data_IF_184607072116
#
_entry.id   IF_184607072116
#
_cell.length_a   1.000
_cell.length_b   1.000
_cell.length_c   1.000
_cell.angle_alpha   90.00
_cell.angle_beta   90.00
_cell.angle_gamma   90.00
#
_symmetry.space_group_name_H-M   'P 1'
#
loop_
_entity.id
_entity.type
_entity.pdbx_description
1 polymer ?
#
# COMPACT_ATOMS: atom_id res chain seq x y z
N UNK A 1 -4.89 4.87 -27.06
CA UNK A 1 -5.91 5.91 -26.57
C UNK A 1 -5.12 6.25 -25.72
N UNK A 2 -5.46 7.78 -25.59
CA UNK A 2 -4.69 9.05 -25.39
C UNK A 2 -4.39 8.93 -23.78
N UNK A 3 -2.95 9.00 -23.33
CA UNK A 3 -2.06 8.57 -21.98
C UNK A 3 -3.32 9.44 -20.93
N UNK A 4 -3.36 10.61 -21.48
CA UNK A 4 -4.01 11.97 -20.32
C UNK A 4 -5.00 11.50 -20.31
N UNK A 5 -6.01 10.59 -20.67
CA UNK A 5 -7.62 9.57 -20.16
C UNK A 5 -7.01 9.26 -18.78
N UNK A 6 -5.66 8.62 -18.93
CA UNK A 6 -6.00 7.21 -18.07
C UNK A 6 -4.52 7.34 -17.46
N UNK A 7 -3.56 8.04 -17.68
CA UNK A 7 -1.99 7.98 -17.26
C UNK A 7 -2.23 8.60 -15.67
N UNK A 8 -2.93 9.60 -15.30
CA UNK A 8 -2.89 10.39 -14.19
C UNK A 8 -3.57 9.46 -12.94
N UNK A 9 -4.77 8.28 -13.74
CA UNK A 9 -5.12 7.79 -12.60
C UNK A 9 -4.60 6.00 -11.89
N UNK A 10 -3.76 5.49 -13.64
CA UNK A 10 -2.85 4.76 -12.91
C UNK A 10 -1.99 4.47 -12.45
N UNK A 11 -1.10 6.02 -12.45
CA UNK A 11 -0.01 6.50 -11.52
C UNK A 11 -0.46 6.45 -9.85
N UNK A 12 -1.62 6.89 -9.74
CA UNK A 12 -1.77 7.38 -8.59
C UNK A 12 -2.37 6.13 -8.10
N UNK A 13 -3.17 4.52 -9.06
CA UNK A 13 -2.82 3.51 -8.35
C UNK A 13 -2.18 2.04 -8.24
N UNK A 14 -1.12 2.49 -9.20
CA UNK A 14 0.23 2.23 -8.42
C UNK A 14 1.03 2.51 -7.32
N UNK A 15 0.83 3.61 -7.37
CA UNK A 15 1.60 4.51 -6.04
C UNK A 15 0.24 3.38 -4.55
N UNK A 16 -0.60 3.85 -4.81
CA UNK A 16 -1.36 3.22 -3.53
C UNK A 16 -0.78 1.93 -3.30
N UNK A 17 -1.42 0.97 -4.88
CA UNK A 17 -0.59 -0.93 -4.14
C UNK A 17 0.88 -0.46 -3.69
N UNK A 18 1.82 0.36 -4.42
CA UNK A 18 3.00 0.19 -3.53
C UNK A 18 2.95 0.19 -2.10
N UNK A 19 2.33 1.74 -1.38
CA UNK A 19 2.11 1.87 -0.20
C UNK A 19 1.33 0.74 0.71
N UNK A 20 1.01 0.08 0.19
CA UNK A 20 -0.29 -1.09 0.47
C UNK A 20 0.90 -2.69 0.95
N UNK A 21 1.29 -2.81 0.18
CA UNK A 21 2.46 -3.83 -0.06
C UNK A 21 3.01 -4.06 1.01
N UNK A 22 3.45 -5.47 2.04
CA UNK A 22 3.65 -5.21 3.24
C UNK A 22 5.37 -5.74 3.49
N UNK A 23 5.51 -4.84 4.52
CA UNK A 23 7.16 -4.57 4.68
C UNK A 23 7.78 -5.88 4.88
N UNK A 24 7.99 -7.25 5.25
CA UNK A 24 7.95 -8.55 5.09
C UNK A 24 6.98 -9.41 3.94
N UNK A 25 7.20 -9.29 3.13
CA UNK A 25 6.38 -10.03 1.83
C UNK A 25 7.12 -11.07 2.09
N UNK A 26 6.05 -12.42 1.76
CA UNK A 26 6.30 -13.97 1.41
C UNK A 26 6.60 -13.62 -0.34
N UNK A 27 7.13 -15.19 -0.05
CA UNK A 27 7.35 -15.80 -1.44
C UNK A 27 6.01 -15.33 -2.53
N UNK A 28 4.95 -16.14 -2.37
CA UNK A 28 4.08 -15.72 -3.01
C UNK A 28 3.15 -14.57 -3.19
N UNK A 29 3.85 -13.67 -2.23
CA UNK A 29 2.80 -12.13 -2.28
C UNK A 29 4.23 -11.49 -3.47
N UNK A 30 5.56 -11.80 -3.26
CA UNK A 30 6.28 -11.30 -4.06
C UNK A 30 6.19 -11.16 -5.77
N UNK A 31 5.41 -12.76 -6.06
CA UNK A 31 5.20 -13.45 -7.43
C UNK A 31 4.33 -12.86 -7.78
N UNK A 32 3.34 -12.20 -6.93
CA UNK A 32 1.17 -11.80 -7.31
C UNK A 32 2.09 -10.62 -7.89
N UNK A 33 3.03 -9.79 -6.83
CA UNK A 33 2.99 -8.17 -7.76
C UNK A 33 4.22 -8.31 -8.75
N UNK A 34 5.23 -9.17 -8.46
CA UNK A 34 6.10 -9.03 -10.06
C UNK A 34 5.41 -9.79 -11.48
N UNK A 35 4.00 -10.54 -10.95
CA UNK A 35 3.59 -11.03 -12.30
C UNK A 35 2.53 -9.95 -12.94
N UNK A 36 1.59 -8.94 -11.30
CA UNK A 36 1.12 -7.87 -11.67
C UNK A 36 1.92 -6.53 -12.99
N UNK A 37 3.13 -6.38 -11.94
CA UNK A 37 4.06 -5.63 -12.45
C UNK A 37 4.22 -5.25 -14.27
N UNK A 38 4.53 -6.53 -14.35
CA UNK A 38 4.94 -7.22 -15.78
C UNK A 38 3.76 -7.40 -16.26
N UNK A 39 3.16 -7.70 -16.28
CA UNK A 39 1.60 -7.77 -16.64
C UNK A 39 1.12 -6.98 -17.22
N UNK A 40 1.42 -5.48 -17.11
CA UNK A 40 1.34 -3.33 -17.39
C UNK A 40 2.27 -3.89 -18.61
N UNK A 41 3.31 -4.30 -19.37
CA UNK A 41 3.88 -3.99 -20.26
C UNK A 41 2.70 -4.71 -21.30
N UNK A 42 1.77 -6.02 -21.04
CA UNK A 42 1.06 -6.28 -22.33
C UNK A 42 -0.06 -5.51 -22.02
N UNK A 43 -0.85 -5.04 -21.32
CA UNK A 43 -2.58 -4.58 -20.88
C UNK A 43 -2.09 -2.80 -20.83
N UNK A 44 -1.41 -2.26 -21.07
CA UNK A 44 -1.64 -0.97 -20.67
C UNK A 44 -2.25 -0.20 -22.21
N UNK A 45 -3.40 0.45 -21.80
CA UNK A 45 -4.05 1.13 -23.48
C UNK A 45 -3.69 1.63 -24.34
N UNK A 46 -2.47 1.98 -24.60
CA UNK A 46 -1.41 2.20 -25.17
C UNK A 46 -0.30 1.86 -25.93
N UNK A 47 0.04 1.25 -26.97
CA UNK A 47 1.33 0.45 -27.72
C UNK A 47 2.37 0.73 -27.52
N UNK A 48 2.57 2.63 -27.46
CA UNK A 48 4.11 2.98 -27.09
C UNK A 48 4.14 3.23 -25.98
N UNK A 49 3.00 3.66 -25.01
CA UNK A 49 3.53 3.27 -23.53
C UNK A 49 3.67 1.65 -22.93
N UNK A 50 3.57 0.48 -23.65
CA UNK A 50 3.51 -0.61 -22.94
C UNK A 50 5.41 -1.04 -23.53
N UNK A 51 5.39 -0.41 -24.73
CA UNK A 51 7.04 -0.37 -25.36
C UNK A 51 7.92 0.18 -23.92
N UNK A 52 7.47 1.55 -24.46
CA UNK A 52 8.31 2.32 -22.95
C UNK A 52 8.37 1.71 -21.37
N UNK A 53 7.11 1.26 -21.09
CA UNK A 53 7.26 0.38 -19.67
C UNK A 53 7.81 -0.78 -19.67
N UNK A 54 7.94 -1.73 -21.05
CA UNK A 54 9.01 -2.72 -20.88
C UNK A 54 10.29 -2.27 -20.72
N UNK A 55 10.53 -1.61 -21.56
CA UNK A 55 12.15 -1.01 -21.53
C UNK A 55 12.57 -0.35 -20.20
N UNK A 56 11.89 -0.17 -19.19
CA UNK A 56 12.47 0.85 -17.95
C UNK A 56 11.79 -0.45 -17.07
N UNK A 57 10.77 -1.65 -17.17
CA UNK A 57 11.24 -2.33 -16.40
C UNK A 57 12.57 -2.89 -16.69
N UNK A 58 13.20 -3.64 -17.80
CA UNK A 58 14.49 -4.19 -17.78
C UNK A 58 15.59 -3.43 -17.32
N UNK A 59 15.36 -1.84 -17.26
CA UNK A 59 16.59 -1.39 -16.25
C UNK A 59 16.52 -0.79 -15.15
N UNK A 60 14.90 -1.18 -14.35
CA UNK A 60 14.69 -0.93 -12.87
C UNK A 60 14.43 -2.16 -12.51
N UNK A 61 15.32 -2.88 -11.36
CA UNK A 61 15.16 -4.26 -10.96
C UNK A 61 13.73 -4.35 -10.20
N UNK A 62 13.25 -4.80 -10.72
CA UNK A 62 11.71 -5.01 -10.15
C UNK A 62 11.87 -6.10 -9.30
N UNK A 63 12.34 -7.23 -8.89
CA UNK A 63 12.56 -8.14 -8.09
C UNK A 63 13.55 -7.78 -6.92
N UNK A 64 14.50 -6.97 -7.18
CA UNK A 64 14.78 -6.17 -5.81
C UNK A 64 14.18 -5.71 -4.97
N UNK A 65 13.03 -4.98 -5.93
CA UNK A 65 12.08 -3.95 -5.45
C UNK A 65 11.17 -4.44 -4.51
N UNK A 66 10.76 -5.77 -4.91
CA UNK A 66 9.86 -6.58 -4.34
C UNK A 66 10.39 -7.23 -2.68
N UNK A 67 11.40 -7.07 -1.85
CA UNK A 67 12.00 -7.57 -0.65
C UNK A 67 11.26 -6.62 -0.01
N UNK A 68 10.68 -5.14 0.06
CA UNK A 68 10.11 -4.64 0.85
C UNK A 68 8.92 -3.80 0.58
N UNK A 69 8.24 -2.77 1.39
CA UNK A 69 7.34 -1.79 1.10
C UNK A 69 8.08 -0.94 0.98
N UNK A 70 9.53 -0.50 1.28
CA UNK A 70 10.33 0.59 1.06
C UNK A 70 10.73 0.73 -0.43
N UNK A 71 11.23 -0.89 -0.51
CA UNK A 71 11.63 -0.91 -1.95
C UNK A 71 10.64 -0.45 -2.94
N UNK A 72 9.53 -1.11 -3.12
CA UNK A 72 8.36 -1.19 -3.97
C UNK A 72 7.53 0.11 -3.53
N UNK A 73 8.08 1.21 -3.13
CA UNK A 73 7.57 2.29 -3.22
C UNK A 73 8.98 3.21 -3.89
N UNK A 74 10.00 2.87 -3.54
CA UNK A 74 10.91 3.67 -4.58
C UNK A 74 11.06 3.11 -5.68
N UNK A 75 10.70 2.19 -6.36
CA UNK A 75 10.64 1.74 -7.59
C UNK A 75 9.35 2.47 -7.98
N UNK A 76 8.32 2.59 -7.72
CA UNK A 76 7.33 3.12 -8.35
C UNK A 76 7.64 4.61 -9.00
N UNK A 77 7.96 5.16 -7.56
CA UNK A 77 8.58 6.65 -7.73
C UNK A 77 9.21 6.93 -9.22
N UNK A 78 10.36 6.26 -8.84
CA UNK A 78 11.81 5.85 -9.87
C UNK A 78 11.11 5.39 -11.09
N UNK A 79 9.91 4.91 -11.64
CA UNK A 79 9.23 4.41 -13.07
C UNK A 79 8.65 5.43 -13.25
N UNK A 80 7.74 6.53 -12.32
CA UNK A 80 7.18 7.47 -12.40
C UNK A 80 7.79 8.56 -13.34
N UNK A 81 8.85 8.69 -12.29
CA UNK A 81 10.03 9.63 -12.37
C UNK A 81 10.74 9.80 -14.10
N UNK A 82 11.02 8.37 -14.34
CA UNK A 82 11.65 8.06 -15.43
C UNK A 82 10.73 8.13 -16.70
N UNK A 83 9.19 8.29 -16.49
CA UNK A 83 8.64 8.72 -17.45
C UNK A 83 7.79 9.46 -17.86
N UNK A 84 7.97 10.42 -16.63
CA UNK A 84 8.23 12.17 -16.58
C UNK A 84 8.97 12.57 -17.22
N UNK A 85 10.22 12.28 -17.24
CA UNK A 85 11.34 12.65 -17.73
C UNK A 85 11.33 12.69 -19.46
N UNK A 86 11.43 11.10 -19.99
CA UNK A 86 10.79 11.14 -21.15
C UNK A 86 9.87 12.01 -21.89
N UNK A 87 8.55 12.47 -20.99
CA UNK A 87 7.73 13.05 -21.62
C UNK A 87 7.88 14.67 -21.57
N UNK A 88 9.36 15.06 -21.49
CA UNK A 88 9.91 16.39 -20.89
C UNK A 88 9.22 16.88 -19.18
N UNK A 89 8.55 16.68 -18.72
CA UNK A 89 7.83 16.99 -17.57
C UNK A 89 8.46 16.87 -16.21
N UNK A 90 8.57 17.97 -15.56
CA UNK A 90 9.35 17.75 -14.13
C UNK A 90 8.91 16.55 -13.28
N UNK A 91 10.20 16.01 -13.02
CA UNK A 91 10.15 14.82 -11.99
C UNK A 91 9.42 15.06 -10.26
N UNK A 92 8.81 14.34 -10.01
CA UNK A 92 8.15 14.30 -8.75
C UNK A 92 8.93 14.31 -7.79
N UNK A 93 9.31 15.32 -6.24
CA UNK A 93 10.51 14.70 -5.56
C UNK A 93 10.15 13.71 -4.72
N UNK A 94 10.94 12.97 -4.10
CA UNK A 94 10.44 11.67 -3.68
C UNK A 94 9.85 11.57 -2.42
N UNK A 95 10.36 13.02 -1.22
CA UNK A 95 9.67 12.80 -0.32
C UNK A 95 8.16 14.10 -0.20
N UNK A 96 8.18 14.64 -0.88
CA UNK A 96 6.63 14.76 -1.50
C UNK A 96 5.76 13.94 -1.68
N UNK A 97 6.16 12.84 -2.38
CA UNK A 97 5.45 11.99 -3.07
C UNK A 97 4.88 11.10 -1.60
N UNK A 98 6.33 10.74 -1.14
CA UNK A 98 6.17 9.67 0.30
C UNK A 98 5.14 10.31 1.26
N UNK A 99 5.05 11.78 1.76
CA UNK A 99 4.63 12.51 2.21
C UNK A 99 2.60 12.31 2.30
N UNK A 100 2.63 12.60 0.78
CA UNK A 100 1.28 13.28 0.36
C UNK A 100 0.50 11.85 0.26
N UNK A 101 0.96 10.05 -0.32
CA UNK A 101 0.54 8.94 0.00
C UNK A 101 0.46 8.54 1.45
N UNK A 102 1.55 8.70 2.54
CA UNK A 102 1.47 8.76 3.71
C UNK A 102 -0.27 9.62 4.48
N UNK A 103 -0.11 11.04 4.11
CA UNK A 103 -1.14 11.32 4.71
C UNK A 103 -2.72 10.75 4.35
N UNK A 104 -2.74 10.70 2.88
CA UNK A 104 -3.67 9.94 2.23
C UNK A 104 -4.22 8.77 3.27
N UNK A 105 -2.81 8.12 3.53
CA UNK A 105 -3.50 6.38 4.26
C UNK A 105 -4.15 7.09 5.74
N UNK A 106 -3.62 8.21 6.47
CA UNK A 106 -3.93 8.41 7.91
C UNK A 106 -5.33 9.03 7.68
N UNK A 107 -5.80 9.48 6.55
CA UNK A 107 -7.13 10.42 6.34
C UNK A 107 -8.11 8.88 5.94
N UNK A 108 -7.39 7.50 5.34
CA UNK A 108 -8.74 6.69 5.08
C UNK A 108 -8.45 5.93 6.31
N UNK A 109 -7.25 5.55 7.17
CA UNK A 109 -7.79 5.22 8.46
C UNK A 109 -9.00 6.02 9.88
N UNK A 110 -9.06 7.05 9.01
CA UNK A 110 -10.10 8.10 9.81
C UNK A 110 -11.11 7.46 9.38
N UNK A 111 -11.44 7.26 8.15
CA UNK A 111 -13.06 7.59 7.59
C UNK A 111 -13.23 6.05 7.65
N UNK A 112 -12.74 4.72 7.35
CA UNK A 112 -13.17 3.95 7.28
C UNK A 112 -13.52 3.14 8.60
N UNK A 113 -13.59 3.68 10.14
CA UNK A 113 -13.82 3.64 11.20
C UNK A 113 -12.61 2.50 12.11
N UNK A 114 -11.41 2.45 11.33
CA UNK A 114 -10.45 1.77 12.05
C UNK A 114 -10.07 1.65 13.45
N UNK A 115 -10.55 2.66 13.99
CA UNK A 115 -10.76 2.81 15.73
C UNK A 115 -12.03 2.61 16.31
N UNK A 116 -12.81 1.88 15.49
CA UNK A 116 -13.61 0.96 15.81
C UNK A 116 -13.66 -0.40 16.25
N UNK A 117 -12.45 -1.32 15.70
CA UNK A 117 -12.23 -2.41 15.87
C UNK A 117 -11.61 -2.63 17.29
N UNK A 118 -10.54 -1.96 17.46
CA UNK A 118 -9.56 -1.59 18.11
C UNK A 118 -10.55 -1.07 20.05
N UNK A 119 -11.40 -0.12 19.65
CA UNK A 119 -11.95 0.00 20.86
C UNK A 119 -12.62 -1.03 21.24
N UNK A 120 -13.42 -1.58 20.29
CA UNK A 120 -14.28 -2.88 20.76
C UNK A 120 -14.33 -3.86 21.30
N UNK A 121 -12.92 -3.94 21.10
CA UNK A 121 -11.63 -5.01 22.03
C UNK A 121 -11.28 -4.82 22.90
N UNK A 122 -11.21 -3.39 23.00
CA UNK A 122 -10.45 -3.54 24.70
C UNK A 122 -11.33 -3.07 25.30
N UNK A 123 -13.34 -2.31 25.21
CA UNK A 123 -14.30 -2.43 25.47
C UNK A 123 -15.00 -4.01 26.09
N UNK A 124 -14.60 -5.11 25.20
CA UNK A 124 -14.86 -6.38 25.52
C UNK A 124 -13.48 -6.97 26.69
N UNK A 125 -12.50 -6.76 26.82
CA UNK A 125 -11.73 -7.02 27.67
C UNK A 125 -11.79 -6.52 28.98
N UNK A 126 -12.26 -4.95 28.90
CA UNK A 126 -12.95 -4.29 30.10
C UNK A 126 -14.08 -4.88 30.91
N UNK A 127 -15.15 -5.47 29.72
CA UNK A 127 -15.93 -5.86 30.67
C UNK A 127 -15.64 -7.16 31.24
N UNK A 128 -15.08 -7.78 30.73
CA UNK A 128 -14.39 -9.47 30.59
C UNK A 128 -13.65 -8.94 32.31
N UNK A 129 -12.61 -8.30 32.69
CA UNK A 129 -12.18 -8.28 34.00
C UNK A 129 -13.08 -7.35 35.08
N UNK A 130 -14.57 -6.76 34.79
CA UNK A 130 -15.18 -6.40 35.54
C UNK A 130 -15.72 -7.70 36.30
N UNK A 131 -16.43 -8.62 35.02
CA UNK A 131 -16.72 -9.54 35.37
C UNK A 131 -15.96 -10.67 36.65
N UNK A 132 -15.22 -10.66 35.86
CA UNK A 132 -13.56 -11.50 36.99
C UNK A 132 -13.89 -10.79 38.24
N UNK A 133 -13.95 -9.32 38.22
CA UNK A 133 -13.82 -9.19 39.84
C UNK A 133 -15.22 -9.32 40.36
N UNK A 134 -16.58 -9.05 39.70
CA UNK A 134 -17.92 -9.29 40.31
C UNK A 134 -17.50 -10.63 40.73
N UNK A 135 -17.08 -11.26 40.14
CA UNK A 135 -17.48 -13.16 40.57
C UNK A 135 -16.33 -13.21 41.60
N UNK A 136 -15.68 -12.77 41.51
CA UNK A 136 -14.66 -12.67 42.96
C UNK A 136 -15.06 -12.28 44.35
N UNK A 137 -15.77 -11.02 44.11
CA UNK A 137 -16.57 -10.81 45.22
C UNK A 137 -17.79 -11.59 45.74
N UNK A 138 -18.05 -12.61 44.79
CA UNK A 138 -19.18 -12.95 44.49
C UNK A 138 -19.09 -14.52 45.82
N UNK A 139 -17.96 -15.08 45.46
CA UNK A 139 -17.72 -16.21 45.50
C UNK A 139 -16.91 -15.79 47.09
N UNK A 140 -16.17 -14.49 47.60
CA UNK A 140 -15.98 -14.06 49.12
C UNK A 140 -17.04 -13.99 49.73
N UNK A 141 -18.17 -13.66 49.07
CA UNK A 141 -18.95 -12.75 50.34
C UNK A 141 -20.45 -14.23 50.31
N UNK A 142 -20.36 -15.30 49.84
CA UNK A 142 -20.88 -16.75 49.98
C UNK A 142 -20.10 -18.01 50.70
N UNK A 143 -18.67 -17.44 50.59
CA UNK A 143 -17.16 -18.59 51.11
C UNK A 143 -17.35 -19.19 50.87
N UNK A 144 -17.51 -19.56 49.19
CA UNK A 144 -17.67 -20.79 48.53
C UNK A 144 -15.97 -20.76 47.97
#
# INVERSE_FOLDING_TARGET
MNSLIWGKHAWHFLHVISFDYPDNPSQSIREKYYNFFDALSEVLPCGVCRENYRKKLQKLNLLGSLNSKKELINFVINLHNNVARDLGKKEYDKEEVIKYYQDLYKQDIKYSGGNNIYNNNILHIILILIFIIVLYFIIKKYNI
#
